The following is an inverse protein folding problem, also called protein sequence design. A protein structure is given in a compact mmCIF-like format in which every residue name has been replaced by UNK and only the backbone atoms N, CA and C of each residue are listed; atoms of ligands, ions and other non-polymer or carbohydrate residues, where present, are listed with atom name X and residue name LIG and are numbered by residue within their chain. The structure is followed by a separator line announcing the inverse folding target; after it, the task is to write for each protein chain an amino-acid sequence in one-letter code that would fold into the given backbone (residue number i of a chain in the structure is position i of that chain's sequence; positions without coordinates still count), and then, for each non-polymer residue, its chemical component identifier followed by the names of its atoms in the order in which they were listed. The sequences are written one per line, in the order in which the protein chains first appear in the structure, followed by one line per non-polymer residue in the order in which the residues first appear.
data_IF_085938615468
#
_entry.id   IF_085938615468
#
_cell.length_a   1.000
_cell.length_b   1.000
_cell.length_c   1.000
_cell.angle_alpha   90.00
_cell.angle_beta   90.00
_cell.angle_gamma   90.00
#
_symmetry.space_group_name_H-M   'P 1'
#
loop_
_entity.id
_entity.type
_entity.pdbx_description
1 polymer ?
#
# COMPACT_ATOMS: atom_id res chain seq x y z
N UNK A 1 -20.88 -16.47 18.26
CA UNK A 1 -19.91 -16.40 19.40
C UNK A 1 -18.48 -15.96 18.88
N UNK A 2 -18.05 -15.18 19.91
CA UNK A 2 -16.78 -15.18 19.67
C UNK A 2 -15.68 -16.01 20.27
N UNK A 3 -15.03 -16.99 19.45
CA UNK A 3 -14.24 -17.73 20.05
C UNK A 3 -12.83 -17.12 21.01
N UNK A 4 -12.18 -16.64 20.11
CA UNK A 4 -10.63 -15.86 20.56
C UNK A 4 -10.49 -14.71 19.29
N UNK A 5 -9.76 -13.19 20.11
CA UNK A 5 -9.58 -12.50 19.59
C UNK A 5 -8.00 -11.92 19.66
N UNK A 6 -7.05 -11.61 18.36
CA UNK A 6 -6.27 -10.64 18.37
C UNK A 6 -6.27 -9.62 17.93
N UNK A 7 -5.05 -8.95 18.38
CA UNK A 7 -5.13 -7.54 17.98
C UNK A 7 -4.10 -7.23 17.23
N UNK A 8 -3.53 -6.20 16.27
CA UNK A 8 -2.23 -5.86 16.38
C UNK A 8 -2.75 -4.19 15.89
N UNK A 9 -1.66 -3.35 16.77
CA UNK A 9 -1.98 -2.03 17.03
C UNK A 9 -0.45 -1.68 15.73
N UNK A 10 -0.81 -0.81 15.25
CA UNK A 10 0.54 -0.48 14.02
C UNK A 10 0.20 1.27 14.08
N UNK A 11 1.38 1.95 15.08
CA UNK A 11 1.04 3.14 14.99
C UNK A 11 1.93 4.31 13.48
N UNK A 12 1.58 5.15 13.76
CA UNK A 12 1.99 5.69 12.67
C UNK A 12 2.16 4.87 10.84
N UNK A 13 0.74 4.36 10.74
CA UNK A 13 1.15 3.15 9.67
C UNK A 13 1.59 3.91 8.01
N UNK A 14 2.04 3.38 7.29
CA UNK A 14 2.53 3.71 6.09
C UNK A 14 1.23 4.06 5.33
N UNK A 15 1.14 5.55 5.09
CA UNK A 15 0.10 5.88 3.84
C UNK A 15 0.83 6.07 2.41
N UNK A 16 2.11 6.06 2.03
CA UNK A 16 2.77 6.17 0.92
C UNK A 16 4.31 5.48 0.70
N UNK A 17 4.40 4.84 -0.22
CA UNK A 17 5.81 3.61 -0.82
C UNK A 17 6.52 4.35 -2.01
N UNK A 18 7.35 4.77 -1.87
CA UNK A 18 8.33 4.76 -2.71
C UNK A 18 8.41 4.09 -4.27
N UNK A 19 8.09 4.69 -4.97
CA UNK A 19 7.60 3.95 -6.39
C UNK A 19 9.27 4.15 -7.23
N UNK A 20 10.03 5.06 -7.22
CA UNK A 20 11.51 5.00 -7.65
C UNK A 20 12.14 5.78 -6.71
N UNK A 21 13.24 5.39 -6.72
CA UNK A 21 14.39 6.26 -6.55
C UNK A 21 14.18 7.84 -7.58
N UNK A 22 15.09 8.69 -6.90
CA UNK A 22 15.21 9.73 -7.57
C UNK A 22 16.07 9.55 -9.04
N UNK A 23 15.45 9.97 -10.56
CA UNK A 23 15.56 9.85 -11.77
C UNK A 23 16.62 10.62 -11.62
N UNK A 24 18.00 10.36 -12.55
CA UNK A 24 18.86 11.09 -13.08
C UNK A 24 18.04 12.38 -13.84
N UNK A 25 18.57 13.56 -13.49
CA UNK A 25 17.70 14.78 -14.45
C UNK A 25 17.97 14.27 -15.62
N UNK A 26 16.90 14.49 -16.29
CA UNK A 26 17.04 14.19 -18.27
C UNK A 26 17.06 15.50 -18.50
N UNK A 27 18.22 16.30 -19.20
CA UNK A 27 18.40 17.25 -20.47
C UNK A 27 17.43 17.58 -21.36
N UNK A 28 17.35 18.46 -21.94
CA UNK A 28 16.87 18.68 -23.25
C UNK A 28 17.85 18.35 -24.05
N UNK A 29 17.76 16.88 -24.94
CA UNK A 29 18.86 16.98 -25.86
C UNK A 29 18.19 17.39 -27.66
N UNK A 30 18.53 17.50 -28.24
CA UNK A 30 18.54 17.91 -29.79
C UNK A 30 19.33 17.62 -30.47
N UNK A 31 19.77 17.32 -31.57
CA UNK A 31 20.53 16.97 -32.67
C UNK A 31 19.98 17.46 -34.22
N UNK A 32 18.88 18.16 -33.97
CA UNK A 32 18.36 18.18 -35.16
C UNK A 32 17.85 19.79 -35.10
N UNK A 33 18.11 20.65 -36.19
CA UNK A 33 17.65 22.21 -35.85
C UNK A 33 16.36 22.45 -35.66
N UNK A 34 15.36 21.61 -36.81
CA UNK A 34 14.01 21.92 -36.37
C UNK A 34 13.49 21.21 -35.57
N UNK A 35 13.81 20.22 -34.76
CA UNK A 35 13.14 19.44 -33.57
C UNK A 35 13.62 20.59 -32.32
N UNK A 36 14.29 22.37 -32.20
CA UNK A 36 14.23 22.96 -31.34
C UNK A 36 12.94 23.49 -31.08
N UNK A 37 12.74 22.96 -29.48
CA UNK A 37 11.22 23.79 -29.60
C UNK A 37 11.14 25.37 -29.12
N UNK A 38 9.84 25.53 -30.25
CA UNK A 38 10.06 26.94 -30.02
C UNK A 38 10.11 28.12 -29.01
N UNK A 39 9.95 27.60 -27.67
CA UNK A 39 10.36 28.45 -26.31
C UNK A 39 11.14 29.00 -26.34
N UNK A 40 12.41 27.71 -26.64
CA UNK A 40 13.80 27.81 -26.40
C UNK A 40 14.60 28.60 -27.56
N UNK A 41 13.82 28.90 -28.77
CA UNK A 41 14.21 29.69 -30.11
C UNK A 41 14.08 31.17 -29.15
N UNK A 42 12.50 31.12 -28.72
CA UNK A 42 12.52 32.59 -28.38
C UNK A 42 13.16 32.66 -26.90
N UNK A 43 13.60 32.10 -25.98
CA UNK A 43 14.51 32.50 -25.39
C UNK A 43 15.81 32.56 -25.35
N UNK A 44 16.21 32.58 -26.37
CA UNK A 44 17.65 32.34 -26.99
C UNK A 44 18.63 31.35 -26.28
N UNK A 45 18.52 30.19 -26.10
CA UNK A 45 18.84 29.12 -25.54
C UNK A 45 20.21 28.68 -26.31
N UNK A 46 21.41 28.14 -25.98
CA UNK A 46 22.17 27.62 -27.14
C UNK A 46 22.27 26.26 -26.93
N UNK A 47 22.92 25.91 -27.81
CA UNK A 47 22.86 24.08 -27.72
C UNK A 47 24.73 24.14 -28.16
N UNK A 48 25.19 23.03 -26.83
CA UNK A 48 26.22 22.36 -27.10
C UNK A 48 26.30 21.40 -28.46
N UNK A 49 27.80 21.18 -28.88
CA UNK A 49 27.87 20.29 -30.17
C UNK A 49 27.47 18.74 -30.40
N UNK A 50 26.68 18.38 -28.64
CA UNK A 50 26.32 17.05 -28.47
C UNK A 50 24.59 17.36 -28.33
N UNK A 51 24.50 18.39 -28.85
CA UNK A 51 22.23 18.65 -28.76
C UNK A 51 22.54 19.01 -27.33
N UNK A 52 23.05 19.00 -26.36
CA UNK A 52 22.56 19.69 -25.14
C UNK A 52 21.89 21.08 -24.71
N UNK A 53 20.84 21.39 -24.83
CA UNK A 53 20.35 23.05 -24.40
C UNK A 53 21.10 23.83 -23.19
N UNK A 54 21.59 24.87 -23.34
CA UNK A 54 22.56 25.44 -22.15
C UNK A 54 21.69 26.48 -22.17
N UNK A 55 21.96 26.65 -20.70
CA UNK A 55 21.25 28.68 -20.15
C UNK A 55 22.36 29.36 -20.36
N UNK A 56 21.76 30.40 -19.91
CA UNK A 56 23.16 31.59 -19.61
C UNK A 56 24.21 31.61 -18.98
N UNK A 57 24.44 30.69 -18.42
CA UNK A 57 25.89 30.35 -17.47
C UNK A 57 26.42 29.31 -18.54
N UNK A 58 25.62 28.74 -19.30
CA UNK A 58 26.48 27.45 -19.94
C UNK A 58 25.94 25.65 -19.28
N UNK A 59 25.03 26.16 -18.56
CA UNK A 59 24.68 25.04 -18.16
C UNK A 59 23.69 23.70 -18.50
N UNK A 60 23.41 22.68 -18.43
CA UNK A 60 22.31 22.08 -19.06
C UNK A 60 21.05 22.30 -18.73
N UNK A 61 20.30 22.63 -19.23
CA UNK A 61 18.57 22.50 -18.99
C UNK A 61 18.17 21.57 -19.02
N UNK A 62 17.38 21.14 -17.69
CA UNK A 62 17.29 20.33 -17.60
C UNK A 62 15.30 20.16 -18.31
N UNK A 63 14.83 19.13 -18.54
CA UNK A 63 13.61 18.53 -19.24
C UNK A 63 12.44 18.75 -18.25
N UNK A 64 13.23 18.47 -17.20
CA UNK A 64 12.24 17.38 -16.34
C UNK A 64 12.50 18.52 -15.04
N UNK A 65 11.55 18.89 -14.61
CA UNK A 65 11.47 19.86 -13.14
C UNK A 65 11.21 19.32 -12.06
N UNK A 66 11.56 17.62 -11.83
CA UNK A 66 12.10 16.87 -10.78
C UNK A 66 13.61 17.25 -10.23
N UNK A 67 13.54 17.82 -9.46
CA UNK A 67 15.26 18.19 -8.84
C UNK A 67 15.51 16.22 -8.05
N UNK A 68 16.89 15.89 -9.06
CA UNK A 68 17.39 15.33 -8.96
C UNK A 68 17.55 14.68 -7.26
N UNK A 69 17.17 13.76 -6.64
CA UNK A 69 17.14 13.59 -5.21
C UNK A 69 15.99 13.18 -4.47
N UNK A 70 14.45 13.50 -5.14
CA UNK A 70 13.08 13.38 -4.91
C UNK A 70 12.82 12.22 -5.48
N UNK A 71 12.47 11.33 -4.20
CA UNK A 71 11.33 9.78 -4.50
C UNK A 71 10.40 10.77 -5.15
N UNK A 72 9.81 9.02 -6.23
CA UNK A 72 8.76 9.54 -6.59
C UNK A 72 7.50 9.12 -5.09
N UNK A 73 6.87 9.20 -4.28
CA UNK A 73 5.95 8.71 -3.53
C UNK A 73 4.81 8.64 -4.41
N UNK A 74 3.74 7.60 -3.75
CA UNK A 74 2.63 7.23 -4.53
C UNK A 74 1.67 7.04 -2.97
N UNK A 75 0.63 7.90 -3.24
CA UNK A 75 -0.23 7.90 -1.92
C UNK A 75 -1.21 6.84 -2.24
N UNK A 76 -1.36 5.60 -0.96
CA UNK A 76 -1.57 4.24 -0.73
C UNK A 76 -3.40 4.48 -1.77
N UNK A 77 -3.53 3.87 -2.32
CA UNK A 77 -5.31 4.28 -2.77
C UNK A 77 -5.37 2.92 -3.88
N UNK A 78 -6.81 2.27 -3.99
CA UNK A 78 -6.69 0.83 -4.74
C UNK A 78 -7.35 1.81 -5.91
N UNK A 79 -7.84 2.27 -5.94
CA UNK A 79 -8.94 3.37 -7.36
C UNK A 79 -7.55 3.48 -8.44
N UNK A 80 -6.27 4.36 -8.11
CA UNK A 80 -4.76 4.22 -8.98
C UNK A 80 -4.22 2.65 -9.32
N UNK A 81 -4.54 2.15 -8.18
CA UNK A 81 -3.95 0.15 -8.26
C UNK A 81 -4.92 -0.25 -9.73
N UNK A 82 -5.98 0.12 -9.69
CA UNK A 82 -6.76 -0.79 -10.43
C UNK A 82 -7.14 0.13 -11.68
N UNK A 83 -7.29 1.39 -11.91
CA UNK A 83 -8.08 1.92 -12.76
C UNK A 83 -7.15 1.74 -14.21
N UNK A 84 -6.23 1.14 -14.13
CA UNK A 84 -5.41 1.35 -14.71
C UNK A 84 -4.00 2.58 -15.08
N UNK A 85 -4.49 3.65 -14.71
CA UNK A 85 -3.53 4.29 -14.50
C UNK A 85 -1.96 4.15 -13.95
N UNK A 86 -1.54 3.38 -13.60
CA UNK A 86 -0.38 2.69 -13.18
C UNK A 86 0.32 1.86 -14.32
N UNK A 87 1.39 1.87 -14.38
CA UNK A 87 2.07 1.06 -15.08
C UNK A 87 2.05 -0.68 -14.34
N UNK A 88 1.92 -1.62 -15.14
CA UNK A 88 2.18 -3.27 -14.44
C UNK A 88 3.21 -3.39 -13.40
N UNK A 89 4.73 -2.78 -13.76
CA UNK A 89 5.33 -2.73 -13.02
C UNK A 89 5.20 -1.80 -11.46
N UNK A 90 4.67 -0.58 -11.74
CA UNK A 90 4.69 0.05 -10.83
C UNK A 90 3.32 -0.64 -9.81
N UNK A 91 2.44 -1.48 -10.24
CA UNK A 91 0.67 -2.57 -9.43
C UNK A 91 2.15 -3.30 -8.69
N UNK A 92 3.02 -3.93 -9.47
CA UNK A 92 3.77 -5.04 -8.62
C UNK A 92 4.71 -4.68 -7.63
N UNK A 93 5.40 -3.34 -7.38
CA UNK A 93 6.26 -2.87 -6.80
C UNK A 93 5.45 -2.34 -5.24
N UNK A 94 3.95 -1.98 -5.75
CA UNK A 94 3.36 -1.50 -4.83
C UNK A 94 2.46 -2.67 -3.82
N UNK A 95 2.41 -3.70 -4.47
CA UNK A 95 2.03 -5.04 -3.68
C UNK A 95 3.06 -5.43 -2.68
N UNK A 96 4.26 -5.61 -3.33
CA UNK A 96 5.32 -6.22 -2.84
C UNK A 96 6.01 -5.22 -1.79
N UNK A 97 5.83 -4.17 -1.61
CA UNK A 97 6.36 -3.16 -0.93
C UNK A 97 5.04 -3.44 0.72
N UNK A 98 3.89 -3.36 0.16
CA UNK A 98 2.96 -3.43 1.71
C UNK A 98 3.30 -5.17 1.80
N UNK A 99 3.60 -6.14 1.09
CA UNK A 99 3.66 -6.95 1.40
C UNK A 99 5.16 -7.61 2.51
N UNK A 100 5.89 -6.85 2.40
CA UNK A 100 6.93 -6.71 3.16
C UNK A 100 6.65 -5.88 4.24
N UNK A 101 6.41 -4.29 4.53
CA UNK A 101 5.23 -3.95 5.03
C UNK A 101 4.70 -4.89 6.47
N UNK A 102 3.88 -5.65 5.74
CA UNK A 102 3.02 -6.89 6.79
C UNK A 102 3.40 -7.80 6.77
N UNK A 103 4.76 -8.01 6.45
CA UNK A 103 5.63 -9.51 6.97
C UNK A 103 5.99 -8.85 8.08
N UNK A 104 6.40 -7.29 8.15
CA UNK A 104 7.54 -6.83 9.44
C UNK A 104 6.62 -6.67 10.46
N UNK A 105 5.34 -6.13 10.25
CA UNK A 105 3.75 -6.23 11.36
C UNK A 105 3.57 -7.19 11.94
N UNK A 106 3.79 -8.26 11.06
CA UNK A 106 3.13 -9.51 12.02
C UNK A 106 4.07 -10.39 12.27
N UNK A 107 5.55 -10.62 12.32
CA UNK A 107 6.66 -11.11 13.06
C UNK A 107 6.65 -10.04 14.38
N UNK A 108 6.36 -8.89 14.47
CA UNK A 108 6.62 -8.22 15.80
C UNK A 108 5.12 -7.70 16.29
N UNK A 109 4.20 -8.44 15.87
CA UNK A 109 2.95 -8.27 16.97
C UNK A 109 2.26 -9.19 16.96
N UNK A 110 2.00 -10.02 15.88
CA UNK A 110 1.34 -11.31 16.04
C UNK A 110 2.12 -12.59 16.64
N UNK A 111 2.55 -13.02 15.43
CA UNK A 111 3.76 -14.12 15.80
C UNK A 111 3.92 -14.89 17.39
N UNK A 112 4.63 -13.55 18.02
CA UNK A 112 4.32 -14.41 19.31
C UNK A 112 3.21 -14.77 20.37
N UNK A 113 2.35 -14.33 19.70
CA UNK A 113 0.93 -14.51 20.19
C UNK A 113 0.25 -16.24 20.02
N UNK A 114 0.72 -16.48 18.82
CA UNK A 114 0.29 -17.44 18.14
C UNK A 114 1.05 -18.68 18.68
N UNK A 115 0.42 -19.89 19.21
CA UNK A 115 0.97 -21.77 19.22
C UNK A 115 1.57 -21.99 18.30
N UNK A 116 2.17 -22.33 17.77
CA UNK A 116 2.96 -23.23 16.14
C UNK A 116 2.76 -21.95 15.15
N UNK A 117 2.74 -20.63 15.31
CA UNK A 117 3.03 -19.54 14.44
C UNK A 117 1.14 -19.98 13.50
N UNK A 118 0.99 -20.55 14.10
CA UNK A 118 -0.43 -20.43 13.27
C UNK A 118 -2.06 -20.35 13.96
N UNK A 119 -2.75 -19.88 13.08
CA UNK A 119 -4.41 -19.93 13.47
C UNK A 119 -5.01 -21.06 13.25
N UNK A 120 -5.34 -21.68 14.16
CA UNK A 120 -6.42 -23.44 13.77
C UNK A 120 -7.55 -23.02 14.32
N UNK A 121 -8.44 -23.42 13.26
CA UNK A 121 -9.82 -23.01 13.29
C UNK A 121 -10.16 -24.54 13.67
N UNK A 122 -11.40 -24.54 14.27
CA UNK A 122 -12.11 -25.74 14.58
C UNK A 122 -13.69 -26.32 13.74
N UNK A 123 -13.72 -26.88 13.30
CA UNK A 123 -15.28 -27.00 12.61
C UNK A 123 -16.08 -26.11 12.84
N UNK A 124 -16.80 -25.52 12.16
CA UNK A 124 -17.63 -24.38 11.84
C UNK A 124 -17.68 -23.10 12.47
N UNK A 125 -15.89 -22.88 12.67
CA UNK A 125 -15.31 -21.97 12.81
C UNK A 125 -14.82 -20.78 11.50
N UNK A 126 -14.70 -19.55 11.64
CA UNK A 126 -14.07 -18.28 10.70
C UNK A 126 -13.68 -17.72 11.29
N UNK A 127 -12.89 -16.77 10.54
CA UNK A 127 -12.30 -15.77 10.71
C UNK A 127 -12.91 -14.77 10.06
N UNK A 128 -13.14 -13.50 11.08
CA UNK A 128 -13.82 -11.71 10.73
C UNK A 128 -12.36 -11.44 10.95
N UNK A 129 -12.35 -10.14 10.31
CA UNK A 129 -11.16 -9.23 10.07
C UNK A 129 -11.90 -7.83 10.05
N UNK A 130 -11.64 -7.09 11.37
CA UNK A 130 -12.08 -5.32 11.47
C UNK A 130 -10.88 -4.09 11.83
N UNK A 131 -11.07 -3.86 11.11
CA UNK A 131 -9.44 -2.80 10.74
C UNK A 131 -9.71 -1.53 11.29
N UNK A 132 -9.72 -0.82 12.30
CA UNK A 132 -10.24 0.34 12.61
C UNK A 132 -8.56 1.24 12.08
N UNK A 133 -9.22 2.60 11.35
CA UNK A 133 -8.42 3.24 11.25
C UNK A 133 -8.32 4.86 11.79
N UNK A 134 -7.44 4.78 12.55
CA UNK A 134 -7.09 6.35 13.53
C UNK A 134 -6.56 7.22 12.88
N UNK A 135 -7.02 8.59 12.80
CA UNK A 135 -5.80 9.70 12.42
C UNK A 135 -7.07 11.43 11.84
N UNK A 136 -6.22 12.33 11.57
CA UNK A 136 -6.65 13.27 11.10
C UNK A 136 -7.80 13.13 9.97
N UNK A 137 -8.66 13.80 9.79
CA UNK A 137 -9.66 13.95 8.41
C UNK A 137 -9.06 14.60 7.69
N UNK A 138 -8.22 15.87 7.95
CA UNK A 138 -7.75 16.40 7.29
C UNK A 138 -6.64 16.40 6.19
N UNK A 139 -5.89 15.21 6.77
CA UNK A 139 -4.79 14.57 6.17
C UNK A 139 -4.87 13.63 5.51
N UNK A 140 -6.15 12.62 5.70
CA UNK A 140 -6.87 11.55 4.78
C UNK A 140 -7.95 11.91 4.24
N UNK A 141 -8.15 12.88 3.62
CA UNK A 141 -9.05 12.90 2.52
C UNK A 141 -9.25 12.23 1.29
N UNK A 142 -8.63 11.16 1.49
CA UNK A 142 -9.35 9.77 0.63
C UNK A 142 -10.36 9.31 1.01
N UNK A 143 -10.80 8.56 0.18
CA UNK A 143 -12.01 7.09 0.00
C UNK A 143 -11.39 6.42 1.05
N UNK A 144 -12.28 5.82 2.39
CA UNK A 144 -11.96 4.82 3.50
C UNK A 144 -11.78 3.55 2.80
N UNK A 145 -12.75 3.19 1.62
CA UNK A 145 -12.62 2.25 1.19
C UNK A 145 -11.68 1.44 0.46
N UNK A 146 -11.37 2.61 -0.54
CA UNK A 146 -10.51 2.77 -1.42
C UNK A 146 -9.00 2.74 -0.42
N UNK A 147 -8.73 2.96 0.57
CA UNK A 147 -7.86 2.56 1.25
C UNK A 147 -8.32 1.32 1.94
N UNK A 148 -8.69 1.30 2.61
CA UNK A 148 -8.81 0.06 3.28
C UNK A 148 -8.45 -1.24 2.58
N UNK A 149 -8.93 -1.36 1.51
CA UNK A 149 -8.92 -2.64 0.70
C UNK A 149 -7.65 -2.71 0.00
N UNK A 150 -6.67 -2.51 -0.02
CA UNK A 150 -5.41 -2.50 -0.27
C UNK A 150 -5.15 -2.68 0.75
N UNK A 151 -4.98 -2.03 1.94
CA UNK A 151 -4.23 -2.79 3.02
C UNK A 151 -4.82 -4.03 3.35
N UNK A 152 -5.70 -4.70 3.25
CA UNK A 152 -7.14 -5.63 3.96
C UNK A 152 -6.23 -6.71 3.18
N UNK A 153 -5.97 -6.40 1.55
CA UNK A 153 -5.84 -7.46 0.26
C UNK A 153 -4.60 -7.72 0.91
N UNK A 154 -3.56 -6.93 1.36
CA UNK A 154 -2.07 -7.03 1.14
C UNK A 154 -1.60 -8.28 2.31
N UNK A 155 -2.31 -7.29 3.65
CA UNK A 155 -2.64 -7.92 4.75
C UNK A 155 -2.58 -9.62 4.87
N UNK A 156 -4.33 -10.34 4.14
CA UNK A 156 -4.79 -11.02 3.95
C UNK A 156 -3.52 -12.31 3.22
N UNK A 157 -3.45 -11.44 2.10
CA UNK A 157 -1.95 -12.27 1.07
C UNK A 157 -1.10 -12.58 1.82
N UNK A 158 -0.48 -11.87 2.90
CA UNK A 158 0.41 -12.06 3.58
C UNK A 158 0.78 -13.52 4.52
N UNK A 159 -0.56 -13.28 5.28
CA UNK A 159 -0.84 -14.44 6.13
C UNK A 159 -0.99 -15.61 6.16
N UNK A 160 -1.83 -15.75 4.05
CA UNK A 160 -2.43 -16.77 3.78
C UNK A 160 -1.55 -17.69 3.22
N UNK A 161 -1.40 -19.53 3.60
CA UNK A 161 -0.57 -20.03 3.36
C UNK A 161 -1.05 -20.41 1.83
N UNK A 162 -2.25 -19.86 0.92
CA UNK A 162 -2.21 -20.06 -0.43
C UNK A 162 -1.01 -20.50 -1.55
N UNK A 163 -0.77 -21.73 -1.72
CA UNK A 163 0.45 -21.79 -2.73
C UNK A 163 0.35 -21.45 -4.06
N UNK A 164 1.28 -20.15 -4.52
CA UNK A 164 1.46 -19.25 -5.70
C UNK A 164 2.65 -19.76 -6.24
N UNK A 165 2.58 -20.97 -6.17
CA UNK A 165 3.82 -21.95 -7.17
C UNK A 165 3.50 -22.29 -8.52
N UNK A 166 2.14 -21.68 -9.06
CA UNK A 166 1.98 -21.39 -10.56
C UNK A 166 1.76 -19.83 -10.62
N UNK A 167 2.37 -18.74 -10.02
CA UNK A 167 2.27 -17.49 -10.22
C UNK A 167 4.08 -17.56 -10.58
N UNK A 168 4.41 -16.51 -11.56
CA UNK A 168 5.48 -16.17 -11.85
C UNK A 168 6.27 -15.07 -10.51
N UNK A 169 5.04 -15.01 -9.76
CA UNK A 169 5.46 -13.88 -8.60
C UNK A 169 6.21 -14.57 -7.66
N UNK A 170 7.89 -15.22 -7.60
CA UNK A 170 8.37 -16.27 -6.71
C UNK A 170 8.58 -15.42 -5.64
N UNK A 171 8.24 -13.87 -5.73
CA UNK A 171 9.03 -12.97 -4.51
C UNK A 171 7.91 -11.83 -3.71
N UNK A 172 7.07 -12.65 -3.05
CA UNK A 172 6.14 -12.52 -2.07
C UNK A 172 6.63 -12.65 -1.02
N UNK A 173 6.44 -11.59 -0.17
CA UNK A 173 6.88 -11.99 1.06
C UNK A 173 5.67 -12.72 2.08
N UNK A 174 6.03 -13.58 2.55
CA UNK A 174 4.78 -14.10 3.19
C UNK A 174 5.48 -14.62 4.73
N UNK A 175 4.25 -14.62 5.42
CA UNK A 175 4.18 -15.69 6.88
C UNK A 175 2.62 -16.19 6.75
N UNK A 176 2.96 -17.64 6.82
CA UNK A 176 1.95 -18.55 6.68
C UNK A 176 1.09 -18.64 7.87
N UNK A 177 -0.15 -17.99 8.73
CA UNK A 177 -0.48 -18.29 9.89
C UNK A 177 -1.87 -18.68 9.56
N UNK A 178 -2.68 -18.13 8.15
CA UNK A 178 -3.88 -18.75 8.19
C UNK A 178 -3.72 -19.54 6.73
N UNK A 179 -4.81 -20.97 6.97
CA UNK A 179 -4.88 -21.81 5.93
C UNK A 179 -4.95 -20.84 4.58
N UNK A 180 -6.12 -20.48 4.46
CA UNK A 180 -7.08 -19.70 3.02
C UNK A 180 -7.58 -18.57 3.35
N UNK A 181 -7.69 -17.41 2.46
CA UNK A 181 -8.41 -16.36 2.71
C UNK A 181 -10.17 -16.34 2.23
N UNK A 182 -10.19 -17.13 1.43
CA UNK A 182 -11.25 -17.92 0.74
C UNK A 182 -12.56 -17.67 1.37
N UNK A 183 -14.02 -17.32 1.77
CA UNK A 183 -15.08 -17.57 2.15
C UNK A 183 -15.51 -18.85 3.12
N UNK A 184 -14.64 -19.69 2.64
CA UNK A 184 -14.20 -20.94 3.76
C UNK A 184 -14.01 -20.61 5.13
N UNK A 185 -12.92 -19.51 4.77
CA UNK A 185 -12.30 -19.54 6.33
C UNK A 185 -12.41 -18.04 6.63
N UNK A 186 -12.65 -16.91 5.62
CA UNK A 186 -12.86 -15.63 6.18
C UNK A 186 -14.60 -15.60 5.91
N UNK A 187 -14.86 -15.06 6.98
CA UNK A 187 -16.63 -14.92 7.02
C UNK A 187 -16.92 -13.23 6.88
N UNK A 188 -16.18 -12.54 7.59
CA UNK A 188 -16.18 -10.89 7.41
C UNK A 188 -15.45 -10.45 7.21
N UNK A 189 -15.35 -8.85 6.48
CA UNK A 189 -14.60 -8.41 6.58
C UNK A 189 -15.10 -6.27 6.53
N UNK A 190 -14.42 -6.18 8.17
CA UNK A 190 -15.04 -4.55 8.46
C UNK A 190 -13.81 -3.73 8.41
N UNK A 191 -14.65 -2.25 8.12
CA UNK A 191 -13.68 -1.35 8.41
C UNK A 191 -14.32 0.23 8.98
N UNK A 192 -13.55 0.72 9.57
CA UNK A 192 -14.04 1.74 10.56
C UNK A 192 -12.52 2.76 10.36
N UNK A 193 -13.35 4.25 10.49
CA UNK A 193 -12.49 4.90 10.85
C UNK A 193 -12.91 6.45 11.75
N UNK A 194 -11.85 6.25 12.55
CA UNK A 194 -12.24 7.47 14.04
C UNK A 194 -11.09 8.16 13.89
N UNK A 195 -11.66 9.99 13.77
CA UNK A 195 -10.85 10.87 13.48
C UNK A 195 -9.93 11.05 14.75
N UNK A 196 -8.41 11.36 15.16
CA UNK A 196 -7.90 11.27 16.15
C UNK A 196 -6.46 12.11 15.56
N UNK A 197 -5.65 13.03 16.69
CA UNK A 197 -4.73 13.07 16.02
C UNK A 197 -3.57 12.34 15.80
N UNK A 198 -3.70 11.34 16.14
CA UNK A 198 -2.54 10.09 16.21
C UNK A 198 -2.68 9.41 14.85
N UNK A 199 -2.00 9.04 13.78
CA UNK A 199 -2.42 7.88 12.82
C UNK A 199 -1.83 6.53 14.04
N UNK A 200 -3.09 5.65 13.55
CA UNK A 200 -2.77 4.00 13.86
C UNK A 200 -3.67 3.40 12.98
N UNK A 201 -3.46 2.08 12.63
CA UNK A 201 -3.88 1.31 12.17
C UNK A 201 -3.86 -0.02 13.38
N UNK A 202 -5.28 0.06 13.84
CA UNK A 202 -5.26 -1.54 14.24
C UNK A 202 -6.30 -3.24 13.46
N UNK A 203 -6.17 -4.00 13.70
CA UNK A 203 -6.25 -4.70 12.74
C UNK A 203 -6.97 -5.94 14.36
N UNK A 204 -7.87 -5.88 14.28
CA UNK A 204 -8.74 -7.10 14.77
C UNK A 204 -8.75 -8.51 14.14
N UNK A 205 -8.06 -9.47 14.70
CA UNK A 205 -8.90 -11.15 14.00
C UNK A 205 -9.66 -11.60 15.00
N UNK A 206 -10.84 -11.95 14.62
CA UNK A 206 -11.69 -12.80 15.35
C UNK A 206 -11.66 -14.31 14.74
N UNK A 207 -12.02 -15.04 15.41
CA UNK A 207 -12.32 -16.50 15.94
C UNK A 207 -13.59 -16.62 15.89
N UNK A 208 -14.54 -16.76 15.57
CA UNK A 208 -15.72 -16.90 15.73
C UNK A 208 -16.97 -17.82 14.49
N UNK A 209 -17.85 -18.16 15.30
CA UNK A 209 -18.94 -18.87 14.37
C UNK A 209 -19.43 -18.41 12.87
N UNK A 210 -20.14 -18.97 11.95
CA UNK A 210 -20.40 -18.26 10.64
C UNK A 210 -21.63 -17.63 10.75
N UNK A 211 -22.60 -17.43 12.15
CA UNK A 211 -23.24 -16.86 12.24
C UNK A 211 -23.15 -15.48 13.11
N UNK A 212 -22.23 -14.96 13.41
CA UNK A 212 -21.39 -14.18 13.92
C UNK A 212 -21.47 -12.68 13.02
N UNK A 213 -22.25 -11.87 13.49
CA UNK A 213 -22.03 -10.57 12.98
C UNK A 213 -21.32 -9.59 13.92
N UNK A 214 -19.99 -8.95 13.21
CA UNK A 214 -19.43 -7.89 13.95
C UNK A 214 -19.62 -6.87 14.15
N UNK A 215 -21.43 -6.44 13.82
CA UNK A 215 -22.14 -5.08 13.88
C UNK A 215 -22.57 -5.69 15.41
N UNK A 216 -22.33 -6.69 15.80
CA UNK A 216 -23.45 -7.37 17.02
C UNK A 216 -22.27 -6.47 18.26
N UNK A 217 -21.02 -6.37 17.88
CA UNK A 217 -20.05 -5.87 18.76
C UNK A 217 -20.00 -4.28 18.41
N UNK A 218 -20.09 -3.61 17.82
CA UNK A 218 -20.43 -2.32 17.34
C UNK A 218 -21.13 -1.81 18.16
N UNK A 219 -22.31 -2.31 18.40
CA UNK A 219 -23.75 -1.93 19.10
C UNK A 219 -23.28 -1.48 20.61
N UNK A 220 -23.00 -2.59 21.26
CA UNK A 220 -22.41 -3.24 22.46
C UNK A 220 -21.40 -2.49 22.85
N UNK A 221 -20.39 -1.75 22.06
CA UNK A 221 -19.54 -0.79 22.65
C UNK A 221 -19.64 0.74 22.56
N UNK A 222 -20.62 1.06 21.58
CA UNK A 222 -21.31 2.33 21.40
C UNK A 222 -22.47 2.80 21.93
N UNK A 223 -22.96 1.81 23.07
CA UNK A 223 -24.18 2.43 23.89
C UNK A 223 -23.50 3.23 24.80
N UNK A 224 -23.38 4.67 24.39
CA UNK A 224 -23.29 5.85 25.37
C UNK A 224 -24.37 5.60 26.07
#
# INVERSE_FOLDING_TARGET
MIYKKYTIEIPNYITHIELSKARRPKYYNVTEEDKIPKKHKKLGITYDKKGNALDSNGEKIVKNTRVAGTPKLWKINSQDLYSGNLHHHSRAKIMVELHKYFVDVVTKNLLKSLKDNKIELEEGQKLAFYYTFEGSLSKNKSDLGNKAYLYDKAFQDTITQRDLSNTKQQNVHKIPIIQDDSLGYVYNINFNFIEKEEEKLIINIYICDKEFNITDLIDKTFKL
#
